data_IF_574196756675
#
_entry.id   IF_574196756675
#
_cell.length_a   1.000
_cell.length_b   1.000
_cell.length_c   1.000
_cell.angle_alpha   90.00
_cell.angle_beta   90.00
_cell.angle_gamma   90.00
#
_symmetry.space_group_name_H-M   'P 1'
#
loop_
_entity.id
_entity.type
_entity.pdbx_description
1 polymer ?
#
# COMPACT_ATOMS: atom_id res chain seq x y z
N UNK A 1 -9.13 -9.69 -11.76
CA UNK A 1 -9.76 -11.27 -11.81
C UNK A 1 -11.24 -11.26 -11.52
N UNK A 2 -12.34 -11.62 -12.21
CA UNK A 2 -13.53 -11.41 -11.85
C UNK A 2 -13.93 -12.67 -10.59
N UNK A 3 -13.17 -13.49 -10.39
CA UNK A 3 -13.18 -13.81 -9.02
C UNK A 3 -13.11 -13.82 -7.48
N UNK A 4 -12.73 -12.60 -7.68
CA UNK A 4 -12.07 -11.92 -5.71
C UNK A 4 -13.59 -10.65 -5.94
N UNK A 5 -14.12 -9.98 -7.29
CA UNK A 5 -14.94 -9.35 -7.23
C UNK A 5 -16.62 -9.94 -6.71
N UNK A 6 -16.19 -11.00 -7.27
CA UNK A 6 -17.89 -12.09 -7.32
C UNK A 6 -17.66 -12.25 -5.91
N UNK A 7 -16.81 -12.56 -5.53
CA UNK A 7 -16.70 -13.49 -3.84
C UNK A 7 -17.03 -12.31 -2.92
N UNK A 8 -16.66 -11.01 -3.21
CA UNK A 8 -17.02 -9.60 -2.78
C UNK A 8 -18.55 -9.36 -3.00
N UNK A 9 -18.92 -9.46 -4.07
CA UNK A 9 -20.31 -8.41 -4.11
C UNK A 9 -21.33 -10.03 -3.32
N UNK A 10 -20.92 -11.05 -3.38
CA UNK A 10 -21.82 -12.14 -3.00
C UNK A 10 -22.09 -12.32 -1.33
N UNK A 11 -20.50 -11.58 -1.01
CA UNK A 11 -20.52 -11.53 0.93
C UNK A 11 -21.14 -10.13 0.83
N UNK A 12 -21.07 -9.05 0.12
CA UNK A 12 -21.89 -7.79 0.31
C UNK A 12 -22.78 -7.80 0.33
N UNK A 13 -23.73 -8.24 -0.79
CA UNK A 13 -24.95 -9.04 -0.63
C UNK A 13 -25.95 -9.22 0.56
N UNK A 14 -25.00 -10.56 0.75
CA UNK A 14 -25.46 -11.32 2.30
C UNK A 14 -25.55 -10.62 3.06
N UNK A 15 -24.21 -9.44 3.71
CA UNK A 15 -24.40 -8.65 4.65
C UNK A 15 -25.15 -7.54 4.70
N UNK A 16 -25.52 -6.78 3.43
CA UNK A 16 -26.26 -6.29 3.35
C UNK A 16 -27.48 -6.41 3.56
N UNK A 17 -28.20 -7.49 2.71
CA UNK A 17 -29.49 -8.30 3.25
C UNK A 17 -29.85 -8.20 4.69
N UNK A 18 -28.93 -8.63 5.41
CA UNK A 18 -29.12 -8.54 6.69
C UNK A 18 -29.43 -7.70 7.77
N UNK A 19 -28.57 -6.66 7.27
CA UNK A 19 -28.82 -5.10 7.78
C UNK A 19 -29.30 -4.09 7.47
N UNK A 20 -30.25 -4.76 6.72
CA UNK A 20 -31.05 -3.50 5.25
C UNK A 20 -30.57 -2.53 4.74
N UNK A 21 -29.44 -2.43 4.68
CA UNK A 21 -28.57 -1.49 3.99
C UNK A 21 -29.09 -0.78 2.58
N UNK A 22 -29.48 0.18 2.67
CA UNK A 22 -29.50 0.72 1.08
C UNK A 22 -28.30 0.92 -0.03
N UNK A 23 -28.50 0.50 -1.49
CA UNK A 23 -27.99 0.24 -2.28
C UNK A 23 -26.30 1.06 -2.68
N UNK A 24 -26.87 2.26 -2.07
CA UNK A 24 -25.50 3.02 -2.30
C UNK A 24 -24.30 2.40 -0.97
N UNK A 25 -24.75 1.95 0.16
CA UNK A 25 -23.82 1.26 1.29
C UNK A 25 -23.57 -0.01 0.48
N UNK A 26 -24.39 -0.95 0.06
CA UNK A 26 -23.70 -2.16 -0.12
C UNK A 26 -22.84 -2.12 -1.33
N UNK A 27 -23.00 -1.39 -2.41
CA UNK A 27 -21.58 -0.94 -3.37
C UNK A 27 -20.44 -0.31 -2.37
N UNK A 28 -20.40 0.56 -1.58
CA UNK A 28 -19.30 0.66 -0.64
C UNK A 28 -18.82 -0.27 0.22
N UNK A 29 -19.80 -1.39 0.41
CA UNK A 29 -19.07 -2.67 1.43
C UNK A 29 -18.34 -3.79 0.41
N UNK A 30 -18.85 -3.54 -1.11
CA UNK A 30 -18.65 -4.50 -2.15
C UNK A 30 -17.44 -3.81 -1.97
N UNK A 31 -17.40 -2.87 -2.53
CA UNK A 31 -15.82 -2.37 -2.74
C UNK A 31 -14.58 -2.21 -1.98
N UNK A 32 -15.15 -1.90 -0.48
CA UNK A 32 -13.96 -2.32 0.86
C UNK A 32 -14.02 -3.82 0.87
N UNK A 33 -14.58 -4.28 0.91
CA UNK A 33 -14.60 -6.19 0.44
C UNK A 33 -13.51 -6.41 -0.32
N UNK A 34 -13.86 -6.44 -1.73
CA UNK A 34 -12.79 -6.70 -2.69
C UNK A 34 -11.22 -5.73 -2.08
N UNK A 35 -11.62 -4.52 -1.75
CA UNK A 35 -9.72 -4.00 -1.54
C UNK A 35 -9.44 -5.07 -0.75
N UNK A 36 -9.77 -5.67 0.79
CA UNK A 36 -9.24 -6.53 1.61
C UNK A 36 -9.15 -8.11 1.47
N UNK A 37 -10.09 -8.44 0.07
CA UNK A 37 -9.57 -9.37 -0.05
C UNK A 37 -8.51 -9.42 -1.11
N UNK A 38 -8.43 -8.42 -1.64
CA UNK A 38 -7.07 -8.11 -2.88
C UNK A 38 -6.18 -8.04 -1.86
N UNK A 39 -6.07 -7.08 -1.00
CA UNK A 39 -5.04 -6.77 -0.01
C UNK A 39 -4.27 -8.14 0.53
N UNK A 40 -5.00 -9.03 1.11
CA UNK A 40 -4.93 -9.91 1.88
C UNK A 40 -4.32 -11.09 1.16
N UNK A 41 -4.85 -11.23 -0.20
CA UNK A 41 -4.17 -12.46 -1.03
C UNK A 41 -2.54 -11.57 -1.10
N UNK A 42 -2.38 -10.31 -1.72
CA UNK A 42 -1.46 -9.35 -2.21
C UNK A 42 -0.15 -9.93 -0.56
N UNK A 43 -0.85 -9.83 0.61
CA UNK A 43 0.05 -9.89 1.65
C UNK A 43 0.38 -11.23 1.59
N UNK A 44 -0.05 -12.50 1.65
CA UNK A 44 0.01 -13.99 1.64
C UNK A 44 0.99 -13.99 0.53
N UNK A 45 0.76 -13.85 -0.36
CA UNK A 45 1.85 -13.68 -1.97
C UNK A 45 2.93 -13.45 -1.26
N UNK A 46 3.25 -11.95 -0.93
CA UNK A 46 4.65 -11.30 -0.04
C UNK A 46 5.00 -12.48 0.83
N UNK A 47 4.11 -12.83 1.75
CA UNK A 47 4.94 -13.30 2.93
C UNK A 47 5.37 -14.72 2.32
N UNK A 48 4.69 -15.32 1.36
CA UNK A 48 5.44 -16.87 0.88
C UNK A 48 6.89 -15.95 -0.05
N UNK A 49 6.31 -15.51 -1.05
CA UNK A 49 7.89 -14.96 -1.53
C UNK A 49 8.92 -14.59 -0.83
N UNK A 50 8.78 -13.85 0.65
CA UNK A 50 9.57 -13.11 1.22
C UNK A 50 10.10 -14.35 2.67
N UNK A 51 9.72 -15.71 2.37
CA UNK A 51 10.48 -16.84 3.19
C UNK A 51 11.03 -17.52 2.67
N UNK A 52 10.91 -17.34 1.12
CA UNK A 52 11.77 -18.12 0.53
C UNK A 52 12.88 -17.61 -0.02
N UNK A 53 12.81 -16.07 -0.14
CA UNK A 53 14.23 -15.47 -0.22
C UNK A 53 14.94 -14.99 1.02
N UNK A 54 14.43 -15.79 2.26
CA UNK A 54 15.20 -15.89 3.52
C UNK A 54 14.71 -14.11 4.09
N UNK A 55 13.91 -13.35 4.07
CA UNK A 55 13.93 -11.86 4.31
C UNK A 55 12.55 -11.62 4.99
N UNK A 56 11.79 -12.56 5.72
CA UNK A 56 10.77 -12.49 5.86
C UNK A 56 10.34 -11.44 7.05
N UNK A 57 11.22 -11.72 7.77
CA UNK A 57 11.22 -10.71 9.33
C UNK A 57 11.02 -9.26 8.87
N UNK A 58 11.79 -8.96 7.89
CA UNK A 58 12.18 -7.23 7.60
C UNK A 58 10.88 -6.96 6.62
N UNK A 59 11.07 -7.53 5.81
CA UNK A 59 9.37 -7.81 5.26
C UNK A 59 8.43 -7.72 5.48
N UNK A 60 7.67 -8.61 6.66
CA UNK A 60 6.60 -8.38 7.34
C UNK A 60 6.84 -7.47 8.09
N UNK A 61 7.95 -6.69 8.91
CA UNK A 61 7.14 -5.62 9.45
C UNK A 61 7.10 -4.48 8.78
N UNK A 62 7.65 -4.35 7.52
CA UNK A 62 7.45 -3.41 6.39
C UNK A 62 6.25 -2.92 5.71
N UNK A 63 5.94 -4.47 5.64
CA UNK A 63 4.36 -4.34 4.73
C UNK A 63 3.32 -4.15 6.09
N UNK A 64 3.26 -4.71 7.07
CA UNK A 64 2.95 -4.18 8.46
C UNK A 64 2.72 -2.35 8.78
N UNK A 65 4.10 -2.36 9.06
CA UNK A 65 3.87 -0.64 8.71
C UNK A 65 3.39 0.03 7.89
N UNK A 66 3.85 -0.27 6.83
CA UNK A 66 2.94 0.70 5.45
C UNK A 66 1.89 0.21 5.29
N UNK A 67 1.17 -0.79 5.25
CA UNK A 67 0.03 -1.58 5.63
C UNK A 67 -1.27 -0.45 6.48
N UNK A 68 -0.44 -0.40 7.89
CA UNK A 68 -1.77 -0.09 9.05
C UNK A 68 -1.26 1.91 8.67
N UNK A 69 -0.17 2.56 8.02
CA UNK A 69 -0.57 3.33 7.71
C UNK A 69 -1.01 4.08 6.48
N UNK A 70 -1.33 3.39 5.64
CA UNK A 70 -1.85 3.06 4.27
C UNK A 70 -3.53 2.97 4.78
N UNK A 71 -4.32 2.25 5.72
CA UNK A 71 -5.48 1.81 6.25
C UNK A 71 -6.28 3.61 6.79
N UNK A 72 -4.67 4.33 7.34
CA UNK A 72 -5.39 5.62 7.79
C UNK A 72 -5.11 6.67 6.90
N UNK A 73 -4.07 7.10 6.15
CA UNK A 73 -3.49 7.78 5.41
C UNK A 73 -4.47 7.81 4.24
N UNK A 74 -5.29 6.39 3.86
CA UNK A 74 -5.56 6.36 2.16
C UNK A 74 -4.51 6.06 1.18
N UNK A 75 -5.04 6.47 0.19
CA UNK A 75 -4.00 6.08 -1.05
C UNK A 75 -4.53 6.11 -2.73
N UNK A 76 -3.66 6.44 -3.51
CA UNK A 76 -4.72 5.80 -4.49
C UNK A 76 -4.81 4.05 -5.08
N UNK A 77 -5.28 3.32 -5.54
CA UNK A 77 -5.21 2.58 -5.97
C UNK A 77 -5.20 2.18 -7.76
N UNK A 78 -4.12 1.62 -7.83
CA UNK A 78 -4.20 1.40 -9.37
C UNK A 78 -5.65 0.71 -10.38
N UNK A 79 -5.63 0.98 -11.36
CA UNK A 79 -6.95 0.84 -12.21
C UNK A 79 -7.26 -0.17 -12.72
N UNK A 80 -5.87 -1.52 -12.32
CA UNK A 80 -6.34 -2.77 -12.26
C UNK A 80 -5.98 -3.40 -11.21
N UNK A 81 -6.22 -4.26 -10.73
CA UNK A 81 -6.04 -4.64 -9.55
C UNK A 81 -4.53 -6.18 -9.41
N UNK A 82 -4.65 -6.81 -10.82
CA UNK A 82 -3.52 -7.64 -11.07
C UNK A 82 -1.66 -6.84 -11.03
N UNK A 83 -2.25 -5.17 -11.06
CA UNK A 83 -0.90 -4.43 -11.88
C UNK A 83 -0.16 -4.08 -10.22
N UNK A 84 -1.30 -3.77 -9.18
CA UNK A 84 -1.08 -3.87 -8.07
C UNK A 84 -0.63 -5.06 -7.28
N UNK A 85 -1.10 -5.98 -7.74
CA UNK A 85 -0.59 -7.25 -7.21
C UNK A 85 0.97 -7.34 -7.59
N UNK A 86 1.15 -7.63 -8.27
CA UNK A 86 2.45 -7.94 -9.19
C UNK A 86 3.26 -6.57 -8.73
N UNK A 87 2.92 -5.43 -9.44
CA UNK A 87 3.99 -4.09 -8.51
C UNK A 87 4.26 -4.16 -7.28
N UNK A 88 3.30 -4.43 -6.28
CA UNK A 88 3.31 -4.28 -4.84
C UNK A 88 3.98 -5.32 -4.32
N UNK A 89 3.88 -6.17 -4.91
CA UNK A 89 4.75 -7.57 -4.60
C UNK A 89 5.96 -7.44 -4.62
N UNK A 90 6.26 -7.07 -6.03
CA UNK A 90 7.95 -6.86 -6.57
C UNK A 90 8.72 -5.66 -5.36
N UNK A 91 7.75 -4.66 -5.18
CA UNK A 91 8.34 -3.36 -5.10
C UNK A 91 8.54 -3.49 -3.01
N UNK A 92 7.69 -4.60 -2.93
CA UNK A 92 7.74 -4.98 -1.25
C UNK A 92 8.79 -5.81 -0.88
N UNK A 93 8.95 -6.82 -2.07
CA UNK A 93 10.16 -7.20 -1.57
C UNK A 93 11.31 -6.91 -1.91
N UNK A 94 11.36 -6.09 -2.92
CA UNK A 94 12.71 -5.02 -3.21
C UNK A 94 13.43 -4.33 -2.05
N UNK A 95 12.35 -3.55 -1.53
CA UNK A 95 11.98 -3.32 0.00
C UNK A 95 12.98 -3.65 0.66
N UNK A 96 11.96 -5.33 1.17
CA UNK A 96 12.50 -5.95 1.98
C UNK A 96 13.65 -6.64 2.27
N UNK A 97 14.59 -6.32 0.56
CA UNK A 97 15.96 -7.17 0.23
C UNK A 97 16.89 -6.06 0.36
N UNK A 98 16.41 -4.30 0.35
CA UNK A 98 17.23 -3.80 0.72
C UNK A 98 17.01 -3.09 2.12
N UNK A 99 16.16 -3.53 2.86
CA UNK A 99 16.38 -3.00 4.43
C UNK A 99 17.57 -4.28 4.58
N UNK A 100 17.06 -5.55 4.52
CA UNK A 100 18.04 -6.69 5.01
C UNK A 100 19.63 -5.86 4.82
N UNK A 101 19.69 -5.78 3.43
CA UNK A 101 21.42 -4.92 3.29
C UNK A 101 21.31 -4.14 3.80
N UNK A 102 20.66 -3.01 4.09
CA UNK A 102 21.10 -1.88 4.74
C UNK A 102 21.48 -2.05 6.65
N UNK A 103 20.63 -3.34 6.87
CA UNK A 103 20.86 -4.08 8.29
C UNK A 103 22.69 -4.00 8.56
N UNK A 104 22.94 -4.60 7.68
CA UNK A 104 24.43 -5.03 7.23
C UNK A 104 25.06 -3.94 7.38
N UNK A 105 24.98 -3.08 6.63
CA UNK A 105 25.86 -1.79 6.27
C UNK A 105 25.85 -0.55 6.77
N UNK A 106 24.60 0.11 7.32
CA UNK A 106 24.32 1.07 8.36
C UNK A 106 24.97 0.80 9.95
N UNK A 107 26.09 1.54 10.22
CA UNK A 107 26.42 1.63 11.70
C UNK A 107 25.10 2.65 12.42
N UNK A 108 25.11 2.67 14.01
CA UNK A 108 23.88 3.32 14.81
C UNK A 108 24.14 5.16 14.06
N UNK A 109 25.31 5.56 13.65
CA UNK A 109 25.16 6.74 13.35
C UNK A 109 24.23 6.94 11.69
N UNK A 110 24.25 6.14 10.99
CA UNK A 110 23.50 6.08 9.92
C UNK A 110 22.29 5.52 10.40
N UNK A 111 21.57 5.16 11.11
CA UNK A 111 20.05 4.54 11.81
C UNK A 111 19.86 5.83 12.33
N UNK A 112 20.38 6.55 13.14
CA UNK A 112 20.12 8.26 13.87
C UNK A 112 19.68 9.32 12.68
N UNK A 113 20.85 9.00 11.37
CA UNK A 113 20.39 10.39 10.56
C UNK A 113 18.91 9.68 10.04
N UNK A 114 19.04 8.66 9.25
CA UNK A 114 17.48 7.49 8.58
C UNK A 114 16.03 8.12 9.93
N UNK A 115 16.07 8.25 10.93
CA UNK A 115 15.42 8.34 11.96
C UNK A 115 15.03 9.85 11.87
N UNK A 116 15.68 10.72 11.85
CA UNK A 116 15.56 12.05 11.71
C UNK A 116 15.04 12.90 10.28
N UNK A 117 15.74 12.54 9.23
CA UNK A 117 15.24 12.14 8.25
C UNK A 117 13.81 12.12 7.74
N UNK A 118 13.05 10.58 7.96
CA UNK A 118 12.15 9.77 8.62
C UNK A 118 10.80 10.87 8.97
N UNK A 119 11.22 11.21 10.34
CA UNK A 119 10.55 11.96 11.41
C UNK A 119 10.40 13.42 10.53
N UNK A 120 11.20 14.35 9.95
CA UNK A 120 10.67 15.59 9.03
C UNK A 120 10.07 15.14 7.63
N UNK A 121 10.42 13.96 7.12
CA UNK A 121 9.25 13.62 5.57
C UNK A 121 8.28 13.27 6.31
N UNK A 122 7.75 11.89 6.38
CA UNK A 122 6.28 11.49 6.65
C UNK A 122 5.63 12.67 7.29
N UNK A 123 5.93 12.83 8.33
CA UNK A 123 4.51 14.18 8.68
C UNK A 123 4.57 14.88 8.16
N UNK A 124 5.41 15.69 7.36
CA UNK A 124 5.26 16.49 5.87
C UNK A 124 4.71 16.36 4.61
N UNK A 125 4.84 14.23 4.57
CA UNK A 125 3.83 14.49 3.73
C UNK A 125 2.62 13.93 3.73
N UNK A 126 2.31 13.46 5.09
CA UNK A 126 0.65 13.21 5.84
C UNK A 126 0.33 14.58 5.53
N UNK A 127 0.60 15.46 5.90
CA UNK A 127 0.06 16.99 6.01
C UNK A 127 -0.38 17.52 4.94
N UNK A 128 0.47 17.41 3.51
CA UNK A 128 0.02 17.74 2.30
C UNK A 128 -0.70 16.79 1.56
N UNK A 129 -0.46 15.71 1.71
CA UNK A 129 -1.32 14.79 0.97
C UNK A 129 -2.30 13.80 2.02
N UNK A 130 -2.66 13.70 2.86
CA UNK A 130 -3.60 12.95 3.58
C UNK A 130 -4.81 13.83 4.17
N UNK A 131 -6.03 13.55 4.25
CA UNK A 131 -6.25 11.94 3.37
C UNK A 131 -6.24 12.19 2.39
N UNK A 132 -6.03 10.74 0.96
CA UNK A 132 -6.05 10.70 0.12
C UNK A 132 -7.48 10.66 -0.70
N UNK A 133 -8.17 11.39 -1.39
CA UNK A 133 -9.01 11.29 -1.97
C UNK A 133 -9.41 10.50 -2.93
N UNK A 134 -10.31 9.46 -3.19
CA UNK A 134 -10.59 8.68 -4.32
C UNK A 134 -12.05 8.83 -4.53
N UNK A 135 -12.15 8.48 -6.09
CA UNK A 135 -12.95 9.12 -7.32
C UNK A 135 -14.10 8.11 -6.42
N UNK A 136 -14.00 6.78 -5.86
CA UNK A 136 -15.39 6.23 -5.01
C UNK A 136 -15.77 6.25 -3.89
N UNK A 137 -14.87 7.34 -3.49
CA UNK A 137 -15.09 7.71 -1.79
C UNK A 137 -14.97 9.08 -1.67
N UNK A 138 -16.21 9.83 -1.60
CA UNK A 138 -16.51 11.31 -1.30
C UNK A 138 -16.37 12.08 -0.06
N UNK A 139 -15.06 11.67 0.46
CA UNK A 139 -14.93 12.27 2.13
C UNK A 139 -15.50 13.25 2.44
N UNK A 140 -16.40 13.36 3.44
CA UNK A 140 -17.02 14.78 3.89
C UNK A 140 -16.15 15.49 4.40
N UNK A 141 -15.97 16.38 5.02
CA UNK A 141 -14.99 17.43 5.25
C UNK A 141 -14.70 17.20 7.16
N UNK A 142 -15.78 16.70 7.52
CA UNK A 142 -15.17 16.00 8.98
C UNK A 142 -14.62 14.15 9.17
N UNK A 143 -14.74 13.49 8.05
CA UNK A 143 -14.09 12.82 7.54
C UNK A 143 -12.88 12.92 7.29
N UNK A 144 -12.33 13.98 6.35
CA UNK A 144 -11.06 14.42 6.54
C UNK A 144 -10.41 14.71 7.40
N UNK A 145 -10.60 15.63 7.78
CA UNK A 145 -9.81 15.99 9.42
C UNK A 145 -9.95 14.80 10.12
N UNK A 146 -11.30 13.65 10.78
CA UNK A 146 -10.54 12.78 11.18
C UNK A 146 -9.62 11.79 10.44
N UNK A 147 -9.53 11.55 9.57
CA UNK A 147 -8.59 10.43 8.90
C UNK A 147 -6.97 11.02 8.88
N UNK A 148 -7.15 12.82 8.68
CA UNK A 148 -5.59 13.00 8.98
C UNK A 148 -5.15 13.45 10.52
N UNK A 149 -6.03 13.54 11.06
CA UNK A 149 -5.83 13.22 12.58
C UNK A 149 -5.38 12.33 13.46
N UNK A 150 -5.76 10.83 12.57
CA UNK A 150 -5.95 9.25 12.92
C UNK A 150 -4.37 8.87 12.30
N UNK A 151 -4.04 9.60 11.32
CA UNK A 151 -2.53 9.53 10.20
C UNK A 151 -1.55 10.20 11.01
N UNK A 152 -1.90 11.31 11.50
CA UNK A 152 -0.54 11.83 12.37
C UNK A 152 -0.43 10.91 13.77
N UNK A 153 -1.95 10.97 14.49
CA UNK A 153 -1.64 10.32 15.87
C UNK A 153 -1.08 8.41 15.49
N UNK A 154 -1.29 7.94 14.64
CA UNK A 154 -0.22 6.46 13.73
C UNK A 154 1.14 6.64 13.58
N UNK A 155 1.31 7.83 12.68
CA UNK A 155 3.23 8.35 12.81
C UNK A 155 3.79 8.22 14.29
N UNK A 156 3.12 9.41 15.17
CA UNK A 156 3.39 9.57 16.19
C UNK A 156 3.55 8.27 17.11
N UNK A 157 2.86 7.23 17.33
CA UNK A 157 3.03 6.12 17.47
C UNK A 157 3.92 5.14 16.80
N UNK A 158 4.57 5.20 15.95
CA UNK A 158 5.54 4.06 14.74
C UNK A 158 6.49 5.40 15.53
N UNK A 159 6.71 6.26 15.44
CA UNK A 159 7.61 7.42 15.79
C UNK A 159 8.10 7.10 17.31
N UNK A 160 7.48 6.57 18.63
CA UNK A 160 7.65 6.47 19.91
C UNK A 160 7.84 4.85 19.78
N UNK A 161 7.27 3.94 18.95
CA UNK A 161 7.91 2.81 18.90
C UNK A 161 9.21 2.28 18.18
N UNK A 162 9.58 3.29 17.41
CA UNK A 162 11.19 3.18 16.64
C UNK A 162 12.16 4.09 17.92
N UNK A 163 11.75 4.74 18.30
CA UNK A 163 12.93 5.11 19.48
C UNK A 163 12.88 4.32 21.17
N UNK A 164 11.49 3.89 21.40
CA UNK A 164 11.81 2.50 22.22
C UNK A 164 13.12 1.71 21.54
N UNK A 165 12.40 1.04 20.57
CA UNK A 165 13.21 -0.26 19.68
C UNK A 165 14.76 0.55 20.05
N UNK A 166 15.25 1.89 19.91
CA UNK A 166 16.46 2.77 19.88
C UNK A 166 16.99 2.39 21.12
N UNK A 167 16.40 2.42 22.47
CA UNK A 167 16.69 2.63 23.75
C UNK A 167 16.80 0.89 24.19
N UNK A 168 16.43 0.22 23.70
CA UNK A 168 16.40 -1.40 23.83
C UNK A 168 17.68 -1.87 23.15
N UNK A 169 18.14 -0.96 22.42
CA UNK A 169 19.31 -1.60 21.09
C UNK A 169 19.03 -2.91 20.79
N UNK A 170 17.69 -3.04 19.93
CA UNK A 170 16.90 -3.33 19.32
C UNK A 170 16.86 -2.85 17.60
N UNK A 171 17.26 -2.04 17.51
CA UNK A 171 17.09 -0.68 16.08
C UNK A 171 17.44 -1.58 14.94
N UNK A 172 18.50 -2.16 15.03
CA UNK A 172 18.44 -2.84 14.05
C UNK A 172 17.67 -4.35 13.18
N UNK A 173 17.81 -4.49 14.08
CA UNK A 173 16.41 -5.79 13.95
C UNK A 173 14.96 -5.81 13.21
N UNK A 174 14.81 -4.48 14.46
CA UNK A 174 12.72 -4.20 14.14
C UNK A 174 12.99 -2.37 13.89
N UNK A 175 13.74 -1.53 14.46
CA UNK A 175 13.68 -0.05 14.09
C UNK A 175 13.53 -0.11 12.10
N UNK A 176 14.29 -0.50 11.42
CA UNK A 176 15.16 -0.15 10.75
C UNK A 176 13.98 -0.58 9.02
N UNK A 177 13.44 -1.99 9.43
CA UNK A 177 11.97 -2.50 9.09
C UNK A 177 10.74 -1.05 8.76
N UNK A 178 10.65 -0.70 10.10
CA UNK A 178 9.80 0.01 10.41
C UNK A 178 9.79 1.68 9.90
N UNK A 179 11.24 2.24 9.91
CA UNK A 179 11.08 2.99 8.96
C UNK A 179 11.18 3.11 7.77
N UNK A 180 11.80 2.00 7.40
CA UNK A 180 11.32 1.58 5.69
C UNK A 180 9.85 1.75 5.12
N UNK A 181 9.31 0.82 6.25
CA UNK A 181 7.55 1.13 5.92
C UNK A 181 7.26 2.46 5.76
N UNK A 182 7.43 3.48 6.83
CA UNK A 182 6.74 4.42 7.27
C UNK A 182 7.48 5.23 5.81
N UNK A 183 8.40 5.24 5.32
CA UNK A 183 9.22 6.49 4.02
C UNK A 183 8.39 5.71 2.98
N UNK A 184 8.22 4.29 2.75
CA UNK A 184 7.42 3.56 1.74
C UNK A 184 6.39 4.35 2.06
N UNK A 185 5.61 4.33 2.75
CA UNK A 185 4.05 4.90 2.40
C UNK A 185 3.64 5.99 2.52
N UNK A 186 4.92 6.85 2.49
CA UNK A 186 4.69 8.17 3.08
C UNK A 186 5.09 8.37 1.28
N UNK A 187 5.97 7.66 0.73
CA UNK A 187 6.47 7.77 -0.67
C UNK A 187 5.11 7.95 -1.86
N UNK A 188 4.20 6.23 -1.25
CA UNK A 188 3.65 6.35 -2.44
C UNK A 188 2.44 7.45 -2.06
N UNK A 189 2.08 8.22 -0.96
CA UNK A 189 1.50 9.80 -0.94
C UNK A 189 1.66 10.49 -1.69
N UNK A 190 3.03 10.49 -2.16
CA UNK A 190 3.56 11.56 -3.17
C UNK A 190 3.03 11.49 -4.33
N UNK A 191 3.04 12.38 -5.26
CA UNK A 191 3.11 12.54 -6.53
C UNK A 191 3.63 11.85 -7.69
N UNK A 192 5.28 11.80 -6.86
CA UNK A 192 6.46 11.01 -7.38
C UNK A 192 5.87 9.33 -7.20
N UNK A 193 5.04 8.78 -6.23
CA UNK A 193 4.73 7.88 -6.17
C UNK A 193 3.89 7.58 -6.74
N UNK A 194 2.67 8.55 -7.54
CA UNK A 194 2.00 7.94 -8.40
C UNK A 194 2.28 8.31 -9.42
N UNK A 195 3.12 8.87 -9.57
CA UNK A 195 4.32 8.55 -11.55
C UNK A 195 4.78 7.11 -11.67
N UNK A 196 5.77 6.55 -10.75
CA UNK A 196 6.46 5.95 -10.58
C UNK A 196 5.17 4.63 -10.84
N UNK A 197 4.00 4.73 -9.92
CA UNK A 197 2.91 3.54 -10.26
C UNK A 197 2.54 3.65 -11.64
N UNK A 198 2.34 4.64 -12.11
CA UNK A 198 1.98 5.06 -13.27
C UNK A 198 2.60 4.39 -14.73
N UNK A 199 4.08 4.57 -14.01
CA UNK A 199 5.24 3.97 -15.04
C UNK A 199 5.39 2.44 -14.87
N UNK A 200 5.07 1.97 -13.79
CA UNK A 200 4.99 0.28 -13.87
C UNK A 200 3.32 -0.23 -14.61
N UNK A 201 2.52 0.29 -14.61
CA UNK A 201 1.51 0.20 -14.92
C UNK A 201 1.76 0.37 -16.64
N UNK A 202 2.13 1.55 -17.02
CA UNK A 202 2.94 1.29 -18.63
C UNK A 202 3.68 0.41 -18.59
N UNK A 203 4.76 -0.18 -18.17
CA UNK A 203 5.47 -1.43 -18.51
C UNK A 203 4.71 -2.80 -18.41
N UNK A 204 3.77 -2.92 -17.28
CA UNK A 204 3.12 -4.07 -17.33
C UNK A 204 1.69 -3.98 -18.61
N UNK A 205 1.56 -2.99 -18.79
CA UNK A 205 0.50 -2.74 -20.31
C UNK A 205 1.07 -2.87 -21.52
N UNK A 206 2.21 -3.42 -21.54
CA UNK A 206 2.74 -3.53 -23.06
C UNK A 206 2.81 -4.71 -23.25
N UNK A 207 2.50 -5.81 -21.71
CA UNK A 207 2.09 -7.25 -22.04
C UNK A 207 1.02 -7.59 -21.94
N UNK A 208 -0.27 -6.57 -22.47
CA UNK A 208 -1.39 -7.06 -22.96
C UNK A 208 -1.65 -6.74 -24.00
N UNK A 209 -0.93 -6.15 -24.78
CA UNK A 209 -0.93 -5.84 -26.39
C UNK A 209 -0.44 -6.83 -27.26
N UNK A 210 0.25 -8.08 -26.88
CA UNK A 210 0.99 -9.13 -27.56
C UNK A 210 -0.05 -10.45 -27.54
N UNK A 211 -1.19 -10.19 -26.52
CA UNK A 211 -2.52 -10.66 -27.18
C UNK A 211 -3.28 -10.98 -27.95
N UNK A 212 -3.79 -9.39 -29.10
CA UNK A 212 -4.66 -9.08 -29.65
C UNK A 212 -3.96 -8.50 -31.14
N UNK A 213 -3.18 -9.63 -31.48
CA UNK A 213 -2.49 -9.24 -32.96
C UNK A 213 -3.11 -10.24 -34.19
N UNK A 214 -4.38 -10.70 -33.68
CA UNK A 214 -4.82 -12.02 -34.88
C UNK A 214 -5.95 -11.38 -35.14
N UNK A 215 -6.50 -10.34 -35.88
CA UNK A 215 -7.79 -9.84 -36.18
C UNK A 215 -7.80 -8.71 -37.46
N UNK A 216 -7.08 -9.12 -38.85
CA UNK A 216 -6.89 -8.45 -40.14
C UNK A 216 -7.82 -7.23 -40.01
N UNK A 217 -7.23 -5.84 -40.53
CA UNK A 217 -7.57 -4.58 -41.48
C UNK A 217 -8.43 -5.67 -42.56
N UNK A 218 -9.71 -4.94 -42.76
CA UNK A 218 -9.95 -3.86 -43.57
C UNK A 218 -11.31 -3.81 -44.01
N UNK A 219 -11.15 -2.66 -45.01
CA UNK A 219 -11.43 -1.65 -44.65
C UNK A 219 -13.03 -1.06 -45.63
N UNK A 220 -13.35 0.80 -44.83
CA UNK A 220 -13.88 1.29 -46.01
C UNK A 220 -15.88 0.74 -46.44
N UNK A 221 -16.77 1.50 -45.76
CA UNK A 221 -17.55 2.87 -46.89
C UNK A 221 -18.82 3.63 -45.97
N UNK A 222 -18.76 4.66 -46.00
CA UNK A 222 -19.96 5.57 -46.09
C UNK A 222 -21.04 5.16 -45.54
#
# INVERSE_FOLDING_TARGET
>A
MPGIRELAEKAACYIAGELGLERQKEKMLTFGLELLLGSALEFALIMALASLFGIFRETLILVLTAGILRLVSGGEHCQAYYRCLIGGTVFFLLMGWLVKWLNYVIAWRGFILLTIITFIAVPGVIWKYAPGETENKPLTEKEKVRGKKLSFMVTEIFAGVVILLAILKDEQKYGLPVLAGMLCQAFTLTPWGYRFIRWVDGMLSFRDQGGDSGGLEGPDSR
#
